data_IF_727485003203
#
_entry.id   IF_727485003203
#
_cell.length_a   1.000
_cell.length_b   1.000
_cell.length_c   1.000
_cell.angle_alpha   90.00
_cell.angle_beta   90.00
_cell.angle_gamma   90.00
#
_symmetry.space_group_name_H-M   'P 1'
#
loop_
_entity.id
_entity.type
_entity.pdbx_description
1 polymer ?
#
# COMPACT_ATOMS: atom_id res chain seq x y z
N UNK A 1 -31.09 13.73 -9.02
CA UNK A 1 -29.36 13.63 -9.68
C UNK A 1 -28.54 13.68 -8.49
N UNK A 2 -28.06 12.53 -7.91
CA UNK A 2 -26.89 12.47 -7.35
C UNK A 2 -25.73 12.95 -7.96
N UNK A 3 -25.11 14.27 -7.54
CA UNK A 3 -23.56 14.40 -8.18
C UNK A 3 -22.85 13.55 -7.09
N UNK A 4 -21.83 12.33 -7.72
CA UNK A 4 -21.06 11.67 -7.70
C UNK A 4 -19.83 13.03 -7.46
N UNK A 5 -19.83 13.32 -6.32
CA UNK A 5 -18.70 13.57 -6.22
C UNK A 5 -17.19 12.93 -5.82
N UNK A 6 -16.54 12.51 -6.56
CA UNK A 6 -15.52 11.80 -6.25
C UNK A 6 -14.23 12.17 -6.32
N UNK A 7 -12.86 12.82 -5.78
CA UNK A 7 -12.10 13.81 -5.74
C UNK A 7 -10.40 12.73 -5.09
N UNK A 8 -9.62 13.10 -5.65
CA UNK A 8 -8.50 12.64 -5.24
C UNK A 8 -8.44 12.32 -3.87
N UNK A 9 -7.73 11.05 -3.16
CA UNK A 9 -7.30 10.90 -2.15
C UNK A 9 -8.60 10.41 -1.01
N UNK A 10 -9.94 10.14 -1.68
CA UNK A 10 -10.98 9.54 -1.09
C UNK A 10 -10.27 8.04 -0.95
N UNK A 11 -10.75 7.45 0.39
CA UNK A 11 -11.38 5.99 0.60
C UNK A 11 -12.73 5.74 -0.11
N UNK A 12 -12.84 4.73 -1.15
CA UNK A 12 -14.07 4.14 -1.25
C UNK A 12 -14.15 3.15 -1.51
N UNK A 13 -15.15 2.73 -1.25
CA UNK A 13 -15.59 1.06 -1.49
C UNK A 13 -15.96 0.89 -3.15
N UNK A 14 -15.20 -0.24 -3.34
CA UNK A 14 -15.37 -0.88 -5.35
C UNK A 14 -15.17 -2.18 -5.24
N UNK A 15 -16.54 -3.21 -5.48
CA UNK A 15 -16.64 -4.48 -5.98
C UNK A 15 -16.23 -5.25 -4.08
N UNK A 16 -17.59 -4.57 -2.92
CA UNK A 16 -16.98 -4.42 -1.70
C UNK A 16 -15.72 -4.45 -1.46
N UNK A 17 -14.54 -4.22 -1.77
CA UNK A 17 -13.54 -3.96 -1.26
C UNK A 17 -13.11 -2.29 -0.91
N UNK A 18 -12.25 -2.10 0.02
CA UNK A 18 -11.69 -0.82 0.66
C UNK A 18 -10.27 -0.55 -0.72
N UNK A 19 -10.84 0.86 -0.67
CA UNK A 19 -9.85 1.98 -2.30
C UNK A 19 -9.41 3.04 -1.76
N UNK A 20 -7.94 3.66 -2.36
CA UNK A 20 -8.00 4.97 -2.08
C UNK A 20 -8.22 5.43 -3.70
N UNK A 21 -8.59 6.61 -4.08
CA UNK A 21 -8.63 7.33 -5.66
C UNK A 21 -6.94 8.03 -5.40
N UNK A 22 -7.02 7.70 -6.55
CA UNK A 22 -5.44 8.31 -6.90
C UNK A 22 -5.65 9.26 -7.78
N UNK A 23 -6.48 9.04 -9.16
CA UNK A 23 -6.59 10.35 -9.63
C UNK A 23 -8.14 9.91 -10.29
N UNK A 24 -8.61 11.08 -10.81
CA UNK A 24 -9.77 11.77 -11.61
C UNK A 24 -9.81 11.84 -12.66
N UNK A 25 -9.85 11.47 -13.41
CA UNK A 25 -10.40 12.04 -15.51
C UNK A 25 -11.46 12.40 -16.05
N UNK A 26 -12.17 13.63 -15.63
CA UNK A 26 -13.49 13.57 -15.99
C UNK A 26 -13.87 13.53 -16.91
N UNK A 27 -12.48 13.49 -18.48
CA UNK A 27 -12.97 13.47 -19.59
C UNK A 27 -12.92 11.79 -20.60
N UNK A 28 -13.07 10.62 -19.36
CA UNK A 28 -12.91 9.20 -19.39
C UNK A 28 -14.66 8.98 -18.84
N UNK A 29 -14.67 7.93 -19.66
CA UNK A 29 -15.84 6.82 -19.50
C UNK A 29 -15.72 6.22 -18.05
N UNK A 30 -14.26 5.53 -17.69
CA UNK A 30 -13.86 4.95 -16.59
C UNK A 30 -13.04 6.43 -15.84
N UNK A 31 -13.70 7.37 -15.35
CA UNK A 31 -12.85 8.49 -14.92
C UNK A 31 -12.00 8.67 -13.51
N UNK A 32 -12.60 7.18 -12.59
CA UNK A 32 -12.31 7.10 -11.10
C UNK A 32 -10.75 6.13 -11.25
N UNK A 33 -9.71 6.24 -11.21
CA UNK A 33 -8.91 5.85 -10.77
C UNK A 33 -8.48 5.40 -8.69
N UNK A 34 -8.45 3.45 -8.61
CA UNK A 34 -8.38 3.73 -7.88
C UNK A 34 -7.15 2.48 -7.21
N UNK A 35 -6.76 2.45 -6.09
CA UNK A 35 -5.87 1.72 -5.74
C UNK A 35 -6.47 1.31 -4.51
N UNK A 36 -6.48 -0.23 -4.86
CA UNK A 36 -6.66 -1.43 -3.62
C UNK A 36 -5.74 -1.55 -2.35
N UNK A 37 -6.10 -1.00 -1.31
CA UNK A 37 -5.79 -1.00 0.01
C UNK A 37 -4.48 -2.36 0.61
N UNK A 38 -5.13 -3.35 -0.04
CA UNK A 38 -4.90 -4.52 0.44
C UNK A 38 -3.34 -5.25 -0.16
N UNK A 39 -3.28 -4.95 -1.40
CA UNK A 39 -2.20 -5.23 -2.12
C UNK A 39 -1.87 -4.05 -3.27
N UNK A 40 -2.06 -3.13 -3.42
CA UNK A 40 -1.36 -2.08 -4.05
C UNK A 40 -2.33 -2.32 -5.81
N UNK A 41 -2.72 -3.17 -6.07
CA UNK A 41 -3.28 -3.12 -7.04
C UNK A 41 -4.44 -2.19 -7.75
N UNK A 42 -4.05 -1.93 -8.97
CA UNK A 42 -4.85 -0.83 -9.75
C UNK A 42 -6.26 -1.28 -9.96
N UNK A 43 -6.96 -0.50 -9.83
CA UNK A 43 -8.41 -0.75 -10.55
C UNK A 43 -8.95 0.81 -11.40
N UNK A 44 -9.77 0.27 -12.64
CA UNK A 44 -10.28 1.95 -12.99
C UNK A 44 -11.82 1.52 -13.16
N UNK A 45 -12.71 2.75 -12.94
CA UNK A 45 -14.09 2.86 -12.65
C UNK A 45 -14.68 3.73 -13.06
N UNK A 46 -16.02 4.21 -13.07
CA UNK A 46 -16.36 5.33 -12.42
C UNK A 46 -16.90 6.08 -11.23
N UNK A 47 -17.51 7.05 -11.05
CA UNK A 47 -18.07 7.82 -9.70
C UNK A 47 -19.26 6.81 -9.39
N UNK A 48 -20.13 6.04 -10.09
CA UNK A 48 -21.37 6.04 -9.76
C UNK A 48 -21.47 4.44 -9.39
N UNK A 49 -19.80 3.90 -9.59
CA UNK A 49 -19.62 2.46 -8.71
C UNK A 49 -19.00 2.77 -7.52
N UNK A 50 -18.75 3.51 -7.13
CA UNK A 50 -18.04 4.00 -5.79
C UNK A 50 -18.15 4.46 -4.33
N UNK A 51 -18.53 4.02 -3.15
CA UNK A 51 -19.21 4.47 -2.33
C UNK A 51 -17.86 5.33 -1.11
N UNK A 52 -18.17 5.99 -0.95
CA UNK A 52 -17.18 7.51 0.01
C UNK A 52 -17.29 6.53 1.59
N UNK A 53 -16.15 6.11 2.03
CA UNK A 53 -15.66 5.94 3.06
C UNK A 53 -14.90 6.93 4.04
N UNK A 54 -14.92 7.40 4.78
CA UNK A 54 -14.13 8.55 6.43
C UNK A 54 -13.44 7.80 6.87
N UNK A 55 -12.32 7.69 6.54
CA UNK A 55 -11.35 7.09 8.07
C UNK A 55 -11.40 7.64 8.79
N UNK A 56 -11.28 6.87 10.28
CA UNK A 56 -11.86 7.45 11.93
C UNK A 56 -11.00 6.30 13.03
N UNK A 57 -10.60 7.28 14.06
CA UNK A 57 -9.90 6.40 14.71
C UNK A 57 -10.60 5.13 15.33
N UNK A 58 -9.18 3.96 15.56
CA UNK A 58 -9.96 2.40 15.90
C UNK A 58 -10.12 1.67 14.58
N UNK A 59 -10.35 2.42 13.06
CA UNK A 59 -10.49 1.76 12.04
C UNK A 59 -9.63 1.00 12.29
N UNK A 60 -9.54 -0.23 11.28
CA UNK A 60 -8.60 -1.42 11.02
C UNK A 60 -8.77 -1.94 9.46
N UNK A 61 -7.67 -1.42 8.71
CA UNK A 61 -7.44 -2.03 7.82
C UNK A 61 -6.16 -2.78 6.88
N UNK A 62 -6.16 -3.35 6.26
CA UNK A 62 -4.74 -4.40 5.69
C UNK A 62 -4.09 -3.48 4.56
N UNK A 63 -3.28 -2.85 4.66
CA UNK A 63 -2.36 -2.06 3.75
C UNK A 63 -1.09 -2.72 3.44
N UNK A 64 -1.03 -3.14 2.23
CA UNK A 64 -0.10 -3.58 1.41
C UNK A 64 0.47 -5.60 2.43
N UNK A 65 -0.70 -5.79 2.34
CA UNK A 65 -0.72 -7.00 2.83
C UNK A 65 -0.50 -7.38 4.23
N UNK A 66 0.05 -6.01 5.00
CA UNK A 66 0.02 -6.23 6.60
C UNK A 66 -1.09 -5.53 7.01
N UNK A 67 -2.16 -5.72 8.25
CA UNK A 67 -3.18 -5.23 9.06
C UNK A 67 -2.50 -4.18 9.83
N UNK A 68 -3.22 -2.81 9.87
CA UNK A 68 -3.10 -1.56 10.91
C UNK A 68 -4.39 -1.36 11.15
N UNK A 69 -4.39 -0.65 12.72
CA UNK A 69 -4.96 -0.32 13.16
C UNK A 69 -4.74 1.46 13.43
N UNK A 70 -5.66 2.49 12.93
CA UNK A 70 -5.50 3.79 13.20
C UNK A 70 -5.93 4.70 14.98
N UNK A 71 -4.52 5.46 15.11
CA UNK A 71 -4.55 5.58 16.28
C UNK A 71 -4.85 7.41 16.13
N UNK A 72 -5.65 7.86 16.94
CA UNK A 72 -5.77 9.44 17.26
C UNK A 72 -4.69 10.11 18.49
N UNK A 73 -4.51 9.12 19.64
CA UNK A 73 -3.91 9.65 20.61
C UNK A 73 -2.54 8.66 20.30
N UNK A 74 -1.95 8.33 20.12
CA UNK A 74 -1.17 7.51 20.35
C UNK A 74 0.57 8.46 18.84
N UNK A 75 1.48 8.66 19.83
CA UNK A 75 2.90 9.47 18.77
C UNK A 75 2.84 8.20 17.95
N UNK A 76 3.56 8.55 16.81
CA UNK A 76 4.80 8.31 15.89
C UNK A 76 5.92 8.05 16.31
N UNK A 77 6.56 7.55 16.18
CA UNK A 77 7.82 6.90 16.06
C UNK A 77 8.68 6.82 14.82
N UNK A 78 9.86 7.26 14.78
CA UNK A 78 10.23 6.78 13.01
C UNK A 78 10.47 5.56 12.82
N UNK A 79 10.38 5.26 11.44
CA UNK A 79 9.80 4.49 10.96
C UNK A 79 8.15 4.06 10.14
N UNK A 80 7.37 4.82 11.25
CA UNK A 80 6.02 4.42 11.49
C UNK A 80 5.05 4.48 10.10
N UNK A 81 4.11 4.55 9.87
CA UNK A 81 3.00 4.84 8.70
C UNK A 81 2.06 5.53 9.79
N UNK A 82 2.01 6.56 8.85
CA UNK A 82 1.19 7.51 9.21
C UNK A 82 -0.60 7.87 8.17
N UNK A 83 -1.76 8.37 8.24
CA UNK A 83 -2.38 8.26 7.80
C UNK A 83 -2.64 9.75 7.77
N UNK A 84 -3.00 10.43 6.36
CA UNK A 84 -3.03 12.34 6.84
C UNK A 84 -4.68 12.40 6.61
N UNK A 85 -5.14 12.95 7.45
CA UNK A 85 -6.52 12.75 7.38
C UNK A 85 -7.08 14.35 7.80
N UNK A 86 -6.75 15.35 7.69
CA UNK A 86 -6.31 17.24 7.43
C UNK A 86 -5.54 17.38 6.98
N UNK A 87 -5.28 17.30 5.84
CA UNK A 87 -4.04 17.96 5.24
C UNK A 87 -3.95 19.63 5.06
N UNK A 88 -3.33 20.09 6.01
CA UNK A 88 -3.06 21.64 5.56
C UNK A 88 -1.80 21.51 5.38
N UNK A 89 -1.16 21.28 4.25
CA UNK A 89 0.32 21.73 4.01
C UNK A 89 0.64 23.18 3.58
N UNK A 90 2.00 23.14 4.21
CA UNK A 90 3.13 24.54 4.31
C UNK A 90 3.62 24.58 2.94
N UNK A 91 4.05 25.33 2.05
CA UNK A 91 4.51 26.19 0.64
C UNK A 91 5.18 25.10 0.37
N UNK A 92 5.99 24.17 0.85
CA UNK A 92 7.05 23.31 0.50
C UNK A 92 6.24 22.00 0.91
N UNK A 93 5.36 21.71 1.42
CA UNK A 93 4.99 19.86 1.27
C UNK A 93 3.69 19.99 0.67
N UNK A 94 4.27 18.73 0.26
CA UNK A 94 3.42 18.22 -1.11
C UNK A 94 2.78 17.04 -0.62
N UNK A 95 1.61 16.92 0.39
CA UNK A 95 1.01 15.88 0.76
C UNK A 95 -0.43 16.33 0.76
N UNK A 96 -1.39 15.00 0.88
CA UNK A 96 -2.75 15.03 -0.03
C UNK A 96 -3.93 13.86 0.97
N UNK A 97 -4.95 14.38 1.10
CA UNK A 97 -6.10 14.05 2.01
C UNK A 97 -5.94 12.21 1.80
N UNK A 98 -5.65 11.22 2.55
CA UNK A 98 -5.55 10.18 3.29
C UNK A 98 -4.18 9.78 2.37
N UNK A 99 -3.33 10.29 2.12
CA UNK A 99 -1.78 9.30 1.69
C UNK A 99 -1.62 9.10 2.97
N UNK A 100 -0.95 8.02 2.97
CA UNK A 100 -0.10 7.36 3.74
C UNK A 100 1.45 7.58 3.56
N UNK A 101 2.09 8.01 4.03
CA UNK A 101 3.90 8.31 4.61
C UNK A 101 4.25 7.63 5.13
N UNK A 102 5.47 7.52 5.34
CA UNK A 102 6.69 6.60 6.30
C UNK A 102 7.41 7.89 7.48
N UNK A 103 7.29 7.88 8.75
CA UNK A 103 7.80 8.93 8.87
C UNK A 103 9.20 8.80 8.85
N UNK A 104 10.30 9.60 8.86
CA UNK A 104 11.72 9.91 8.57
C UNK A 104 12.29 10.34 10.30
N UNK A 105 11.43 11.26 11.00
CA UNK A 105 11.83 11.98 11.98
C UNK A 105 10.59 12.46 12.94
N UNK A 106 10.55 12.57 14.31
CA UNK A 106 10.03 13.07 15.29
C UNK A 106 10.16 14.53 15.42
N UNK A 107 9.54 15.69 15.55
CA UNK A 107 9.69 16.55 15.76
C UNK A 107 8.36 17.16 16.92
N UNK A 108 9.20 18.45 17.17
CA UNK A 108 8.01 18.48 18.69
C UNK A 108 6.51 18.71 18.29
N UNK A 109 6.50 19.09 17.29
CA UNK A 109 4.94 19.72 16.41
C UNK A 109 4.55 18.73 15.84
N UNK A 110 5.07 17.62 15.23
CA UNK A 110 4.56 16.49 14.24
C UNK A 110 5.99 16.13 13.61
N UNK A 111 5.79 15.86 12.85
CA UNK A 111 6.74 14.81 12.12
C UNK A 111 7.36 15.04 10.42
N UNK A 112 8.80 15.00 10.44
CA UNK A 112 8.76 14.57 9.09
C UNK A 112 8.99 13.32 8.29
N UNK A 113 8.76 13.38 7.05
CA UNK A 113 8.05 12.06 6.40
C UNK A 113 9.72 11.46 5.64
N UNK A 114 9.60 10.80 4.89
CA UNK A 114 10.22 9.76 4.21
C UNK A 114 10.61 10.93 2.78
N UNK A 115 9.59 11.50 2.28
CA UNK A 115 9.45 12.49 1.51
C UNK A 115 9.53 14.08 1.79
N UNK A 116 10.28 13.97 2.56
CA UNK A 116 10.62 15.37 3.12
C UNK A 116 9.21 16.35 3.34
N UNK A 117 8.49 15.92 3.59
CA UNK A 117 7.06 16.77 4.22
C UNK A 117 6.92 17.14 5.82
N UNK A 118 6.35 18.09 6.54
CA UNK A 118 6.47 18.73 7.36
C UNK A 118 4.97 18.16 7.67
N UNK A 119 4.25 17.27 8.28
CA UNK A 119 3.00 16.87 8.98
C UNK A 119 2.96 17.09 10.21
N UNK A 120 1.97 17.94 10.70
CA UNK A 120 1.22 18.54 12.09
C UNK A 120 0.47 17.30 12.98
N UNK A 121 0.95 17.05 14.55
CA UNK A 121 0.28 16.21 14.81
C UNK A 121 -1.47 16.37 14.92
N UNK A 122 -2.01 16.71 14.65
CA UNK A 122 -3.70 16.84 14.27
C UNK A 122 -4.06 16.63 13.07
N UNK A 123 -3.06 16.86 12.12
CA UNK A 123 -3.33 16.22 10.44
C UNK A 123 -3.40 14.71 10.04
N UNK A 124 -2.67 13.56 11.11
CA UNK A 124 -2.51 12.74 10.45
C UNK A 124 -3.37 11.50 11.69
N UNK A 125 -3.48 10.37 11.43
CA UNK A 125 -3.78 9.28 12.25
C UNK A 125 -2.63 8.25 12.01
N UNK A 126 -2.33 7.92 13.58
CA UNK A 126 -1.32 6.97 13.23
C UNK A 126 -1.44 5.48 13.07
N UNK A 127 -0.68 4.74 11.71
CA UNK A 127 -0.98 3.28 11.51
C UNK A 127 -0.05 2.71 12.27
N UNK A 128 -1.02 1.94 13.04
CA UNK A 128 -0.66 0.70 14.69
C UNK A 128 -0.65 -0.86 13.54
N UNK A 129 0.62 -1.52 13.56
CA UNK A 129 0.68 -2.60 13.15
C UNK A 129 -0.05 -3.46 13.65
N UNK A 130 -0.73 -4.25 13.32
CA UNK A 130 -2.12 -5.40 13.64
C UNK A 130 -3.45 -4.88 13.69
N UNK A 131 -4.14 -5.62 14.39
CA UNK A 131 -5.81 -5.17 14.76
C UNK A 131 -5.96 -5.04 16.46
N UNK A 132 -6.24 -4.34 16.37
CA UNK A 132 -6.81 -3.75 18.32
C UNK A 132 -7.62 -4.32 18.03
N UNK A 133 -7.96 -4.70 19.54
CA UNK A 133 -8.86 -6.09 20.00
C UNK A 133 -10.69 -4.72 19.69
N UNK A 134 -10.25 -3.76 19.64
CA UNK A 134 -11.15 -2.65 19.90
C UNK A 134 -10.71 -2.10 18.69
N UNK A 135 -11.20 -2.21 17.18
CA UNK A 135 -10.85 -1.95 16.34
C UNK A 135 -12.03 -2.25 15.53
N UNK A 136 -12.13 -1.21 14.48
CA UNK A 136 -13.24 -1.46 13.37
C UNK A 136 -12.99 -2.00 12.11
N UNK A 137 -13.00 -3.11 11.90
CA UNK A 137 -12.56 -3.76 10.42
C UNK A 137 -13.11 -3.12 9.07
N UNK A 138 -12.74 -2.32 8.22
CA UNK A 138 -12.98 -1.76 6.85
C UNK A 138 -12.45 -2.35 6.19
N UNK A 139 -12.39 -3.28 5.83
CA UNK A 139 -11.52 -3.94 4.75
C UNK A 139 -12.26 -4.18 3.36
N UNK A 140 -13.91 -4.40 3.99
CA UNK A 140 -14.56 -5.06 3.20
C UNK A 140 -16.05 -4.31 3.95
N UNK A 141 -17.11 -3.72 2.73
CA UNK A 141 -18.27 -3.14 2.81
C UNK A 141 -19.25 -4.27 3.52
N UNK A 142 -19.71 -4.96 2.72
CA UNK A 142 -20.37 -6.22 3.43
C UNK A 142 -19.71 -7.07 3.92
N UNK A 143 -19.74 -7.37 5.42
CA UNK A 143 -19.08 -8.21 6.12
C UNK A 143 -19.63 -9.72 5.83
N UNK A 144 -21.06 -9.88 5.28
CA UNK A 144 -21.48 -11.19 4.96
C UNK A 144 -20.78 -11.95 3.62
N UNK A 145 -20.22 -11.18 2.76
CA UNK A 145 -19.76 -11.09 1.73
C UNK A 145 -18.43 -12.01 1.66
N UNK A 146 -17.61 -12.42 2.95
CA UNK A 146 -16.69 -12.78 3.50
C UNK A 146 -15.94 -14.16 3.51
N UNK A 147 -17.32 -15.25 2.99
CA UNK A 147 -17.09 -15.98 3.02
C UNK A 147 -16.47 -16.81 2.17
N UNK A 148 -15.96 -16.47 1.12
CA UNK A 148 -14.78 -16.87 0.25
C UNK A 148 -13.14 -16.57 0.77
N UNK A 149 -12.85 -15.62 0.82
CA UNK A 149 -11.41 -15.65 1.46
C UNK A 149 -10.49 -15.06 2.18
N UNK A 150 -11.50 -15.52 3.39
CA UNK A 150 -10.93 -14.35 4.85
C UNK A 150 -10.81 -16.01 6.15
N UNK A 151 -10.04 -16.54 5.43
CA UNK A 151 -9.10 -17.56 6.85
C UNK A 151 -7.78 -16.54 6.82
N UNK A 152 -7.85 -15.61 7.39
CA UNK A 152 -6.07 -15.25 7.83
C UNK A 152 -6.11 -15.77 9.00
N UNK A 153 -6.91 -16.35 9.92
CA UNK A 153 -6.47 -17.17 11.36
C UNK A 153 -6.32 -18.67 10.92
N UNK A 154 -5.51 -18.83 10.76
CA UNK A 154 -4.66 -20.31 11.04
C UNK A 154 -5.45 -21.20 9.49
N UNK A 155 -4.74 -21.05 8.33
CA UNK A 155 -4.46 -22.16 7.72
C UNK A 155 -2.99 -21.88 6.73
N UNK A 156 -2.39 -22.68 7.20
CA UNK A 156 -1.35 -23.42 6.79
C UNK A 156 -2.19 -24.46 5.71
N UNK A 157 -2.14 -23.41 4.28
CA UNK A 157 -2.37 -24.62 3.27
C UNK A 157 -1.46 -24.66 2.22
N UNK A 158 -1.97 -26.48 1.34
CA UNK A 158 -0.22 -26.82 1.13
C UNK A 158 0.62 -26.02 0.11
N UNK A 159 1.59 -25.69 0.20
CA UNK A 159 2.42 -25.60 -0.42
C UNK A 159 3.11 -26.53 -1.38
N UNK A 160 2.21 -25.87 -2.73
CA UNK A 160 2.85 -25.95 -4.09
C UNK A 160 4.09 -25.32 -3.69
N UNK A 161 5.20 -26.12 -3.93
CA UNK A 161 6.60 -25.96 -3.04
C UNK A 161 7.28 -25.25 -4.07
N UNK A 162 7.19 -23.46 -4.07
CA UNK A 162 8.11 -22.88 -4.14
C UNK A 162 8.83 -22.45 -3.38
N UNK A 163 9.97 -23.13 -3.12
CA UNK A 163 10.88 -22.61 -2.01
C UNK A 163 11.27 -21.18 -2.58
N UNK A 164 10.70 -20.47 -1.71
CA UNK A 164 11.20 -18.89 -1.96
C UNK A 164 10.36 -17.99 -1.28
N UNK A 165 10.61 -17.11 -1.19
CA UNK A 165 9.66 -15.65 -0.86
C UNK A 165 9.33 -14.93 -2.12
N UNK A 166 8.47 -14.58 -2.78
CA UNK A 166 7.43 -13.97 -3.74
C UNK A 166 8.56 -12.40 -3.63
N UNK A 167 9.38 -11.68 -4.42
CA UNK A 167 9.83 -10.98 -4.66
C UNK A 167 8.47 -9.66 -4.94
N UNK A 168 8.59 -8.20 -4.49
CA UNK A 168 7.71 -7.14 -4.90
C UNK A 168 8.27 -6.61 -6.20
N UNK A 169 7.50 -5.64 -6.69
CA UNK A 169 7.52 -5.18 -7.61
C UNK A 169 8.08 -4.00 -7.10
N UNK A 170 9.37 -3.31 -7.40
CA UNK A 170 10.32 -2.81 -7.14
C UNK A 170 11.11 -2.64 -6.28
N UNK A 171 11.76 -3.94 -5.94
CA UNK A 171 12.66 -5.02 -5.35
C UNK A 171 13.91 -4.95 -6.38
N UNK A 172 15.53 -4.65 -6.16
CA UNK A 172 16.19 -4.68 -6.09
C UNK A 172 17.57 -5.72 -6.24
N UNK A 173 17.65 -6.47 -7.14
CA UNK A 173 18.35 -7.38 -7.23
C UNK A 173 19.70 -7.41 -7.99
N UNK A 174 21.00 -7.73 -7.28
CA UNK A 174 22.16 -7.94 -8.06
C UNK A 174 22.57 -9.11 -8.48
N UNK A 175 22.78 -8.96 -9.69
CA UNK A 175 23.58 -10.42 -10.06
C UNK A 175 24.93 -10.94 -9.78
N UNK A 176 25.42 -11.72 -9.29
CA UNK A 176 26.66 -12.16 -8.67
C UNK A 176 27.37 -13.12 -9.58
N UNK A 177 26.50 -13.65 -10.58
CA UNK A 177 27.04 -14.70 -12.01
C UNK A 177 28.00 -13.96 -12.86
N UNK A 178 29.03 -13.51 -12.92
CA UNK A 178 29.57 -13.25 -14.33
C UNK A 178 31.04 -11.98 -14.12
N UNK A 179 31.90 -11.90 -14.67
CA UNK A 179 32.76 -10.14 -14.75
C UNK A 179 32.39 -9.03 -14.76
N UNK A 180 30.87 -9.13 -14.16
CA UNK A 180 30.28 -8.04 -14.04
C UNK A 180 29.18 -7.86 -13.68
N UNK A 181 28.61 -7.10 -12.25
CA UNK A 181 27.20 -6.89 -11.26
C UNK A 181 26.89 -5.72 -12.05
N UNK A 182 25.21 -6.39 -12.27
CA UNK A 182 24.51 -5.81 -12.91
C UNK A 182 23.42 -5.97 -11.45
N UNK A 183 22.72 -4.56 -11.55
CA UNK A 183 21.27 -4.62 -10.72
C UNK A 183 20.48 -4.34 -11.22
N UNK A 184 19.64 -4.89 -11.39
CA UNK A 184 18.10 -4.70 -12.35
C UNK A 184 16.85 -5.31 -11.09
N UNK A 185 15.80 -4.25 -10.96
CA UNK A 185 14.78 -3.94 -10.83
C UNK A 185 13.60 -4.97 -11.14
N UNK A 186 12.94 -5.45 -10.42
CA UNK A 186 11.45 -5.92 -10.54
C UNK A 186 10.43 -5.06 -11.10
N UNK A 187 10.11 -5.36 -12.39
CA UNK A 187 9.21 -4.23 -12.77
C UNK A 187 8.07 -5.33 -13.31
N UNK A 188 7.31 -6.29 -13.13
CA UNK A 188 6.70 -7.29 -13.71
C UNK A 188 6.61 -8.52 -12.92
N UNK A 189 6.00 -9.34 -12.41
CA UNK A 189 5.32 -10.71 -11.84
C UNK A 189 4.00 -11.34 -12.46
N UNK A 190 4.53 -12.44 -13.81
CA UNK A 190 4.08 -12.89 -13.77
C UNK A 190 3.80 -14.89 -13.86
N UNK A 191 2.89 -15.17 -12.76
CA UNK A 191 3.30 -16.41 -11.84
C UNK A 191 4.43 -16.78 -11.83
N UNK A 192 5.38 -17.30 -11.90
CA UNK A 192 6.48 -18.17 -11.65
C UNK A 192 7.56 -17.47 -11.97
N UNK A 193 6.88 -16.69 -13.20
CA UNK A 193 7.99 -15.68 -14.04
C UNK A 193 8.94 -14.37 -13.82
N UNK A 194 9.47 -13.53 -13.01
CA UNK A 194 9.62 -12.60 -12.57
C UNK A 194 10.45 -11.81 -14.07
N UNK A 195 9.78 -10.42 -14.05
CA UNK A 195 10.59 -9.35 -15.24
C UNK A 195 11.18 -8.48 -14.34
N UNK A 196 12.81 -8.44 -14.54
CA UNK A 196 13.48 -7.57 -14.22
C UNK A 196 13.68 -6.57 -15.21
N UNK A 197 14.21 -5.36 -14.67
CA UNK A 197 14.63 -4.00 -16.05
C UNK A 197 15.83 -4.85 -16.67
N UNK A 198 15.75 -3.80 -17.90
CA UNK A 198 16.32 -4.19 -19.08
C UNK A 198 15.81 -5.75 -20.01
N UNK A 199 14.91 -5.84 -19.54
CA UNK A 199 14.27 -6.74 -20.16
C UNK A 199 15.12 -8.14 -20.30
N UNK A 200 15.38 -8.05 -18.94
CA UNK A 200 15.29 -9.70 -18.21
C UNK A 200 14.47 -10.70 -17.52
N UNK A 201 14.48 -11.48 -18.11
CA UNK A 201 12.87 -12.97 -17.31
C UNK A 201 13.76 -13.61 -16.83
N UNK A 202 13.36 -14.01 -15.43
CA UNK A 202 14.49 -14.92 -14.59
C UNK A 202 13.08 -15.74 -14.02
N UNK A 203 13.55 -17.28 -13.53
CA UNK A 203 12.50 -18.05 -12.78
C UNK A 203 12.08 -17.27 -11.10
N UNK A 204 11.08 -17.76 -10.21
CA UNK A 204 11.17 -17.20 -9.08
C UNK A 204 12.42 -18.37 -8.39
N UNK A 205 12.68 -19.39 -8.91
CA UNK A 205 13.66 -20.47 -8.50
C UNK A 205 14.76 -19.49 -8.75
N UNK A 206 15.24 -19.04 -10.15
CA UNK A 206 16.60 -18.29 -9.68
C UNK A 206 16.74 -17.02 -9.13
N UNK A 207 15.98 -16.42 -9.07
CA UNK A 207 15.87 -15.09 -8.50
C UNK A 207 16.66 -15.31 -6.80
N UNK A 208 15.53 -16.62 -6.32
CA UNK A 208 15.98 -16.72 -4.88
C UNK A 208 17.30 -17.68 -4.74
N UNK A 209 17.86 -17.64 -5.55
CA UNK A 209 19.48 -18.72 -5.51
C UNK A 209 20.58 -17.46 -5.02
N UNK A 210 21.04 -17.56 -3.94
CA UNK A 210 21.42 -16.60 -2.97
C UNK A 210 23.01 -16.54 -3.68
N UNK A 211 23.23 -17.54 -4.52
CA UNK A 211 24.57 -18.07 -5.68
C UNK A 211 24.61 -16.82 -6.58
N UNK A 212 23.26 -16.52 -6.98
CA UNK A 212 23.01 -15.98 -8.49
C UNK A 212 22.67 -14.73 -8.17
N UNK A 213 21.97 -14.29 -7.27
CA UNK A 213 21.24 -13.03 -7.52
C UNK A 213 21.17 -12.86 -5.70
N UNK A 214 21.61 -11.88 -5.15
CA UNK A 214 21.83 -10.83 -4.33
C UNK A 214 20.88 -9.35 -4.11
N UNK A 215 19.72 -9.87 -3.01
CA UNK A 215 18.79 -8.47 -2.71
C UNK A 215 19.43 -7.65 -2.38
N UNK A 216 19.26 -6.37 -2.62
CA UNK A 216 20.05 -5.04 -2.26
C UNK A 216 18.88 -3.95 -1.49
N UNK A 217 17.99 -3.53 -1.83
CA UNK A 217 16.87 -2.74 -1.19
C UNK A 217 15.72 -3.12 -2.07
N UNK A 218 13.98 -2.55 -1.71
CA UNK A 218 13.44 -2.23 -2.26
C UNK A 218 12.92 -0.42 -2.17
N UNK A 219 12.42 -0.39 -3.39
CA UNK A 219 12.08 1.03 -3.74
C UNK A 219 10.63 1.55 -2.93
N UNK A 220 10.10 0.14 -2.81
CA UNK A 220 8.69 0.53 -1.62
C UNK A 220 8.77 0.31 -0.01
N UNK A 221 10.05 0.46 0.02
CA UNK A 221 10.54 0.21 1.67
C UNK A 221 12.00 1.58 1.66
N UNK A 222 11.16 2.44 1.62
CA UNK A 222 12.45 3.74 2.24
C UNK A 222 11.74 4.43 3.65
#
# INVERSE_FOLDING_TARGET
>A
MKLYQVRKGQFVYFNNELHRVYSVKPMYKQSVHLVKLKDLTQHLTNASKVERYKPMHLDSFIFNNKPFTLHKEKKAEEGDYILITNPNPDYLDHYSLNEIEIVSSVETKGVITTKSNGIKHNEYLLMVPGRDKNSHPIDYLDKNKEDSDVNISDQSQPANSFKGEMPNIGDVYRKRSGNHFIDAMVVAINGGTIFLGNNLEVSLEELTDSERWEFQYSLLED
#
